data_IF_983883831329
#
_entry.id   IF_983883831329
#
_cell.length_a   1.000
_cell.length_b   1.000
_cell.length_c   1.000
_cell.angle_alpha   90.00
_cell.angle_beta   90.00
_cell.angle_gamma   90.00
#
_symmetry.space_group_name_H-M   'P 1'
#
loop_
_entity.id
_entity.type
_entity.pdbx_description
1 polymer ?
#
# COMPACT_ATOMS: atom_id res chain seq x y z
N UNK A 1 -21.32 15.29 12.22
CA UNK A 1 -21.16 13.57 12.29
C UNK A 1 -21.72 13.81 11.11
N UNK A 2 -21.01 13.93 9.87
CA UNK A 2 -21.88 13.58 8.52
C UNK A 2 -22.00 11.78 8.31
N UNK A 3 -23.21 11.65 7.98
CA UNK A 3 -23.74 10.26 7.95
C UNK A 3 -23.09 9.54 6.46
N UNK A 4 -22.88 8.45 6.41
CA UNK A 4 -21.83 7.32 5.66
C UNK A 4 -22.61 7.31 4.05
N UNK A 5 -23.49 8.48 4.13
CA UNK A 5 -24.16 8.11 2.15
C UNK A 5 -23.63 9.60 2.14
N UNK A 6 -23.01 10.08 2.86
CA UNK A 6 -22.60 11.49 1.92
C UNK A 6 -21.04 11.10 1.71
N UNK A 7 -20.29 10.64 2.28
CA UNK A 7 -19.44 10.05 2.15
C UNK A 7 -19.07 9.09 0.56
N UNK A 8 -19.99 8.23 0.48
CA UNK A 8 -20.41 7.22 -0.38
C UNK A 8 -20.73 8.25 -2.03
N UNK A 9 -21.26 9.00 -2.04
CA UNK A 9 -21.74 10.02 -2.82
C UNK A 9 -19.88 10.63 -3.55
N UNK A 10 -19.46 11.62 -2.22
CA UNK A 10 -18.71 12.24 -2.29
C UNK A 10 -17.21 11.26 -3.21
N UNK A 11 -17.55 9.75 -2.91
CA UNK A 11 -16.17 8.35 -3.58
C UNK A 11 -16.68 8.76 -4.03
N UNK A 12 -17.96 7.93 -4.43
CA UNK A 12 -18.42 7.43 -6.53
C UNK A 12 -18.08 8.87 -7.37
N UNK A 13 -17.78 10.15 -7.13
CA UNK A 13 -18.17 11.31 -7.96
C UNK A 13 -16.53 11.02 -8.49
N UNK A 14 -15.86 10.98 -7.04
CA UNK A 14 -14.01 11.39 -7.86
C UNK A 14 -13.69 10.37 -8.25
N UNK A 15 -13.78 9.06 -7.97
CA UNK A 15 -12.94 7.89 -8.25
C UNK A 15 -13.79 6.83 -9.15
N UNK A 16 -14.51 6.93 -9.23
CA UNK A 16 -15.56 6.31 -10.47
C UNK A 16 -15.45 4.29 -10.13
N UNK A 17 -15.51 4.19 -8.84
CA UNK A 17 -14.99 3.10 -7.80
C UNK A 17 -16.76 2.74 -7.79
N UNK A 18 -17.20 1.66 -7.69
CA UNK A 18 -18.19 0.94 -6.59
C UNK A 18 -17.81 1.27 -5.39
N UNK A 19 -18.75 2.13 -4.40
CA UNK A 19 -18.36 2.45 -3.33
C UNK A 19 -17.54 1.81 -1.86
N UNK A 20 -17.57 2.12 -0.81
CA UNK A 20 -16.46 1.43 0.24
C UNK A 20 -16.34 -0.04 0.38
N UNK A 21 -17.33 -0.56 -0.03
CA UNK A 21 -17.74 -2.18 0.16
C UNK A 21 -17.33 -2.71 -1.34
N UNK A 22 -17.31 -2.34 -2.50
CA UNK A 22 -16.89 -2.35 -3.58
C UNK A 22 -15.33 -2.60 -3.72
N UNK A 23 -15.09 -1.40 -3.02
CA UNK A 23 -13.41 -1.06 -3.36
C UNK A 23 -12.61 -2.12 -3.06
N UNK A 24 -13.84 -2.55 -1.68
CA UNK A 24 -12.52 -4.05 -1.12
C UNK A 24 -12.73 -5.29 -1.31
N UNK A 25 -13.79 -5.61 -2.12
CA UNK A 25 -13.69 -6.58 -3.17
C UNK A 25 -13.38 -6.49 -4.74
N UNK A 26 -13.31 -5.30 -4.85
CA UNK A 26 -12.70 -4.50 -6.29
C UNK A 26 -11.17 -4.95 -5.84
N UNK A 27 -10.51 -4.43 -4.41
CA UNK A 27 -8.78 -5.10 -3.87
C UNK A 27 -8.60 -6.46 -3.92
N UNK A 28 -9.75 -7.25 -3.58
CA UNK A 28 -9.87 -8.61 -3.43
C UNK A 28 -9.50 -9.48 -4.71
N UNK A 29 -10.61 -9.07 -5.16
CA UNK A 29 -10.84 -9.56 -6.81
C UNK A 29 -9.30 -9.45 -8.00
N UNK A 30 -9.17 -7.81 -7.50
CA UNK A 30 -8.09 -7.42 -8.59
C UNK A 30 -6.28 -8.31 -7.70
N UNK A 31 -6.29 -8.19 -6.05
CA UNK A 31 -5.27 -8.79 -5.66
C UNK A 31 -5.07 -10.64 -6.31
N UNK A 32 -6.59 -11.21 -6.52
CA UNK A 32 -6.42 -12.84 -6.66
C UNK A 32 -5.65 -12.81 -8.39
N UNK A 33 -6.53 -11.83 -9.53
CA UNK A 33 -6.38 -11.69 -10.28
C UNK A 33 -5.08 -11.20 -11.31
N UNK A 34 -4.44 -10.21 -10.48
CA UNK A 34 -3.61 -9.30 -11.79
C UNK A 34 -3.62 -8.45 -12.74
N UNK A 35 -4.76 -7.80 -12.65
CA UNK A 35 -5.23 -6.67 -13.49
C UNK A 35 -5.50 -5.30 -13.99
N UNK A 36 -5.59 -4.48 -14.49
CA UNK A 36 -5.91 -3.06 -14.49
C UNK A 36 -6.26 -2.28 -13.63
N UNK A 37 -7.24 -2.99 -12.23
CA UNK A 37 -8.17 -2.09 -11.69
C UNK A 37 -7.40 -1.89 -10.57
N UNK A 38 -6.67 -2.89 -10.11
CA UNK A 38 -5.89 -2.36 -9.18
C UNK A 38 -5.06 -1.18 -8.25
N UNK A 39 -4.83 -0.26 -9.10
CA UNK A 39 -4.12 0.78 -9.38
C UNK A 39 -5.09 2.20 -8.73
N UNK A 40 -6.36 2.07 -8.78
CA UNK A 40 -7.16 3.38 -8.61
C UNK A 40 -7.73 2.63 -7.10
N UNK A 41 -7.68 1.68 -7.15
CA UNK A 41 -7.85 0.72 -5.46
C UNK A 41 -7.04 1.21 -4.46
N UNK A 42 -5.54 1.07 -4.76
CA UNK A 42 -4.33 0.88 -4.09
C UNK A 42 -4.01 2.40 -3.43
N UNK A 43 -4.35 3.15 -4.48
CA UNK A 43 -3.80 4.62 -4.42
C UNK A 43 -5.28 5.27 -3.46
N UNK A 44 -6.23 4.60 -3.60
CA UNK A 44 -7.76 5.03 -3.31
C UNK A 44 -8.09 4.46 -1.94
N UNK A 45 -7.51 3.39 -1.48
CA UNK A 45 -7.03 3.10 0.08
C UNK A 45 -6.58 3.94 0.91
N UNK A 46 -5.43 4.63 0.37
CA UNK A 46 -4.72 5.16 1.03
C UNK A 46 -4.61 6.72 1.35
N UNK A 47 -5.85 6.96 1.22
CA UNK A 47 -7.07 8.62 1.78
C UNK A 47 -6.95 8.42 2.76
N UNK A 48 -6.23 9.54 3.55
CA UNK A 48 -6.17 9.73 5.18
C UNK A 48 -7.54 9.98 5.93
N UNK A 49 -8.69 10.10 5.41
CA UNK A 49 -9.72 10.16 5.72
C UNK A 49 -10.39 8.79 6.32
N UNK A 50 -9.95 7.42 5.74
CA UNK A 50 -10.33 6.01 5.82
C UNK A 50 -9.13 5.48 6.53
N UNK A 51 -8.45 6.11 6.96
CA UNK A 51 -7.46 5.48 7.92
C UNK A 51 -7.13 5.91 9.40
N UNK A 52 -8.24 6.34 9.92
CA UNK A 52 -9.11 6.71 11.60
C UNK A 52 -9.50 5.28 12.13
N UNK A 53 -9.44 3.97 11.40
CA UNK A 53 -9.84 2.41 11.91
C UNK A 53 -9.01 2.05 11.77
N UNK A 54 -8.49 1.50 12.64
CA UNK A 54 -7.46 0.56 12.75
C UNK A 54 -7.55 -0.81 12.23
N UNK A 55 -9.30 -1.22 11.74
CA UNK A 55 -9.90 -2.37 11.12
C UNK A 55 -9.58 -2.49 9.85
N UNK A 56 -9.81 -1.39 9.97
CA UNK A 56 -9.52 -0.85 7.91
C UNK A 56 -7.88 -0.73 7.58
N UNK A 57 -7.35 -0.24 8.18
CA UNK A 57 -6.25 0.31 8.34
C UNK A 57 -5.01 -1.87 8.23
N UNK A 58 -5.83 -2.49 9.31
CA UNK A 58 -5.01 -4.01 8.77
C UNK A 58 -5.62 -4.69 7.74
N UNK A 59 -7.17 -4.43 7.45
CA UNK A 59 -7.64 -4.85 5.77
C UNK A 59 -6.66 -4.60 4.64
N UNK A 60 -6.35 -3.24 4.85
CA UNK A 60 -5.33 -2.21 3.52
C UNK A 60 -3.73 -3.25 3.48
N UNK A 61 -3.57 -3.17 5.23
CA UNK A 61 -1.95 -3.90 5.14
C UNK A 61 -1.71 -5.05 4.49
N UNK A 62 -3.39 -6.65 4.85
CA UNK A 62 -2.86 -7.59 3.94
C UNK A 62 -3.59 -7.45 2.37
N UNK A 63 -4.07 -6.70 2.06
CA UNK A 63 -3.85 -6.20 0.59
C UNK A 63 -2.64 -6.00 0.35
N UNK A 64 -2.08 -4.92 0.68
CA UNK A 64 -0.36 -4.29 0.56
C UNK A 64 0.37 -5.60 0.25
N UNK A 65 0.57 -6.30 1.82
CA UNK A 65 1.19 -7.56 1.10
C UNK A 65 0.74 -8.76 0.26
N UNK A 66 -0.76 -9.12 -0.29
CA UNK A 66 -0.60 -9.75 -1.29
C UNK A 66 0.08 -9.30 -2.20
N UNK A 67 -0.74 -8.26 -2.64
CA UNK A 67 -0.24 -7.03 -3.71
C UNK A 67 1.68 -7.53 -3.94
N UNK A 68 2.17 -6.78 -2.73
CA UNK A 68 3.53 -7.19 -2.65
C UNK A 68 4.04 -8.67 -2.86
N UNK A 69 3.33 -9.70 -3.01
CA UNK A 69 3.96 -11.02 -3.20
C UNK A 69 4.07 -11.09 -4.51
N UNK A 70 2.95 -11.03 -4.86
CA UNK A 70 2.48 -10.64 -6.71
C UNK A 70 3.35 -10.09 -7.44
N UNK A 71 4.10 -9.45 -6.87
CA UNK A 71 5.18 -8.49 -7.29
C UNK A 71 6.22 -9.72 -7.59
N UNK A 72 6.99 -10.00 -6.42
CA UNK A 72 7.97 -11.03 -6.63
C UNK A 72 7.83 -11.87 -7.44
N UNK A 73 6.67 -12.30 -7.52
CA UNK A 73 6.53 -13.74 -8.46
C UNK A 73 6.16 -13.35 -10.06
N UNK A 74 5.66 -11.99 -10.45
CA UNK A 74 5.65 -11.51 -11.77
C UNK A 74 7.02 -11.61 -12.71
N UNK A 75 6.52 -12.20 -13.86
CA UNK A 75 7.58 -12.67 -14.63
C UNK A 75 7.73 -11.21 -16.22
N UNK A 76 6.51 -10.63 -16.20
CA UNK A 76 6.57 -9.82 -17.16
C UNK A 76 6.42 -8.23 -16.50
N UNK A 77 7.76 -7.76 -16.14
CA UNK A 77 8.26 -6.42 -15.32
C UNK A 77 8.01 -4.89 -15.88
N UNK A 78 8.10 -5.55 -17.73
CA UNK A 78 8.34 -3.99 -18.12
C UNK A 78 7.23 -3.99 -19.07
N UNK A 79 6.03 -4.32 -18.88
CA UNK A 79 5.01 -3.57 -18.68
C UNK A 79 4.68 -2.06 -18.14
N UNK A 80 3.83 -1.42 -18.49
CA UNK A 80 3.45 -0.52 -17.96
C UNK A 80 2.57 -0.44 -16.54
N UNK A 81 1.65 -1.48 -16.76
CA UNK A 81 1.01 -1.76 -15.31
C UNK A 81 1.68 -2.29 -14.37
N UNK A 82 2.69 -2.81 -14.39
CA UNK A 82 3.78 -3.29 -13.83
C UNK A 82 4.48 -2.09 -12.60
N UNK A 83 4.84 -1.03 -13.19
CA UNK A 83 5.34 -0.17 -13.10
C UNK A 83 4.48 0.83 -12.42
N UNK A 84 2.86 0.83 -12.81
CA UNK A 84 2.45 1.62 -12.39
C UNK A 84 1.85 1.16 -10.69
N UNK A 85 1.85 -0.25 -10.59
CA UNK A 85 1.92 -1.13 -9.48
C UNK A 85 3.13 -0.76 -8.72
N UNK A 86 3.93 -0.81 -8.89
CA UNK A 86 5.41 -0.88 -8.19
C UNK A 86 5.42 0.67 -7.59
N UNK A 87 4.88 1.81 -8.26
CA UNK A 87 5.15 3.08 -7.57
C UNK A 87 3.87 3.34 -6.49
N UNK A 88 2.73 2.73 -7.15
CA UNK A 88 1.62 2.38 -6.14
C UNK A 88 2.05 2.05 -4.81
N UNK A 89 2.77 0.97 -4.93
CA UNK A 89 3.28 0.65 -3.74
C UNK A 89 4.22 1.33 -3.02
N UNK A 90 5.20 1.40 -3.70
CA UNK A 90 6.33 2.27 -3.07
C UNK A 90 5.45 4.18 -2.89
N UNK A 91 4.43 4.12 -2.49
CA UNK A 91 3.68 5.03 -1.56
C UNK A 91 2.79 4.42 -0.62
N UNK A 92 2.52 3.75 -0.88
CA UNK A 92 0.65 3.34 0.17
C UNK A 92 1.35 2.53 1.33
N UNK A 93 2.24 1.84 1.45
CA UNK A 93 3.08 0.84 2.56
C UNK A 93 3.41 2.30 3.35
N UNK A 94 3.48 3.39 3.23
CA UNK A 94 4.63 4.44 4.13
C UNK A 94 3.02 4.84 5.20
N UNK A 95 2.15 4.86 3.86
CA UNK A 95 0.19 5.89 4.75
C UNK A 95 0.27 4.87 5.64
N UNK A 96 -0.03 3.31 5.45
CA UNK A 96 -0.82 2.60 6.04
C UNK A 96 0.28 2.19 7.34
N UNK A 97 1.23 2.18 7.26
CA UNK A 97 2.32 1.86 8.05
C UNK A 97 2.05 3.31 8.96
N UNK A 98 2.04 4.28 8.90
CA UNK A 98 2.36 5.52 9.42
C UNK A 98 0.90 5.50 10.61
N UNK A 99 -0.08 5.02 9.81
CA UNK A 99 -1.94 5.07 10.22
C UNK A 99 -1.69 4.11 11.46
N UNK A 100 -0.87 2.79 11.19
CA UNK A 100 -1.51 1.65 12.19
C UNK A 100 0.70 1.02 12.18
N UNK A 101 1.21 1.75 13.26
CA UNK A 101 2.73 1.89 13.23
C UNK A 101 3.22 0.56 13.44
N UNK A 102 2.50 -0.03 14.54
CA UNK A 102 3.19 -1.40 15.38
C UNK A 102 2.87 -2.04 13.98
N UNK A 103 2.11 -2.87 13.48
CA UNK A 103 1.88 -3.58 12.79
C UNK A 103 2.42 -3.24 11.08
N UNK A 104 2.40 -2.16 11.35
CA UNK A 104 3.17 -1.56 9.66
C UNK A 104 4.58 -1.59 9.50
N UNK A 105 4.97 -1.56 10.76
CA UNK A 105 6.78 -1.32 10.94
C UNK A 105 7.14 -2.71 10.68
N UNK A 106 6.12 -3.74 11.28
CA UNK A 106 6.61 -5.43 11.38
C UNK A 106 6.55 -6.07 9.94
N UNK A 107 5.10 -5.76 8.89
CA UNK A 107 5.02 -5.61 8.06
C UNK A 107 6.45 -5.20 6.91
N UNK A 108 6.73 -4.20 6.97
CA UNK A 108 8.19 -3.34 6.20
C UNK A 108 9.49 -4.55 6.72
N UNK A 109 9.20 -4.55 8.00
CA UNK A 109 10.51 -5.47 8.18
C UNK A 109 11.04 -6.92 8.07
N UNK A 110 9.24 -7.53 7.87
CA UNK A 110 9.58 -9.02 6.97
C UNK A 110 10.04 -8.61 5.56
N UNK A 111 9.59 -7.99 4.76
CA UNK A 111 9.81 -8.00 3.46
C UNK A 111 11.21 -7.09 3.16
N UNK A 112 11.72 -6.16 4.18
CA UNK A 112 13.24 -6.45 3.95
C UNK A 112 13.92 -6.89 3.34
N UNK A 113 14.16 -7.82 4.19
CA UNK A 113 15.11 -9.13 3.46
C UNK A 113 14.63 -9.50 2.33
N UNK A 114 13.79 -9.64 1.53
CA UNK A 114 13.13 -10.48 0.15
C UNK A 114 14.43 -10.17 -0.50
N UNK A 115 14.49 -11.31 -1.62
CA UNK A 115 15.76 -10.96 -2.48
C UNK A 115 14.95 -10.34 -3.75
N UNK A 116 13.72 -10.07 -3.96
CA UNK A 116 13.52 -9.19 -4.96
C UNK A 116 13.90 -7.75 -5.12
N UNK A 117 14.51 -7.64 -6.37
CA UNK A 117 14.86 -5.72 -6.55
C UNK A 117 13.54 -4.89 -6.94
N UNK A 118 12.83 -5.44 -7.05
CA UNK A 118 11.66 -4.47 -6.89
C UNK A 118 10.65 -4.35 -6.09
N UNK A 119 10.74 -5.31 -5.24
CA UNK A 119 10.51 -5.12 -3.34
C UNK A 119 11.46 -4.49 -2.46
N UNK A 120 12.57 -4.43 -3.04
CA UNK A 120 13.48 -3.88 -2.35
C UNK A 120 13.48 -2.53 -2.78
N UNK A 121 12.83 -2.04 -3.82
CA UNK A 121 12.84 -0.45 -4.42
C UNK A 121 11.26 -0.13 -3.73
N UNK A 122 10.23 -0.85 -3.59
CA UNK A 122 9.29 -0.58 -3.15
C UNK A 122 9.41 -0.07 -1.71
N UNK A 123 10.25 -0.59 -0.86
CA UNK A 123 10.45 -0.68 0.28
C UNK A 123 11.38 0.69 0.96
N UNK A 124 12.45 1.08 -0.03
CA UNK A 124 13.37 2.47 -0.37
C UNK A 124 12.29 3.28 -0.35
N UNK A 125 11.71 3.26 -1.29
CA UNK A 125 10.30 4.80 -1.87
C UNK A 125 9.98 4.71 -0.55
N UNK A 126 9.28 4.21 0.22
CA UNK A 126 8.56 4.28 1.56
C UNK A 126 8.85 4.70 2.22
N UNK A 127 10.56 3.98 2.93
CA UNK A 127 10.91 4.50 4.25
C UNK A 127 11.77 5.92 4.06
N UNK A 128 12.08 6.37 2.63
CA UNK A 128 11.80 7.89 1.97
C UNK A 128 11.11 8.76 2.22
N UNK A 129 9.70 8.60 2.20
CA UNK A 129 8.66 9.47 3.10
C UNK A 129 8.64 10.27 4.37
N UNK A 130 8.65 11.39 4.32
CA UNK A 130 8.54 12.14 5.74
C UNK A 130 7.91 11.67 7.12
N UNK A 131 6.90 11.10 6.85
CA UNK A 131 5.53 10.38 7.58
C UNK A 131 6.52 9.51 8.27
N UNK A 132 7.48 8.15 7.51
CA UNK A 132 8.35 7.21 8.24
C UNK A 132 9.30 7.85 9.04
N UNK A 133 9.73 8.58 8.33
CA UNK A 133 11.10 9.54 9.45
C UNK A 133 10.60 10.07 10.89
N UNK A 134 9.17 10.93 10.43
CA UNK A 134 8.39 11.38 11.72
C UNK A 134 8.04 10.59 12.97
N UNK A 135 7.13 9.41 11.80
CA UNK A 135 6.94 8.30 12.97
C UNK A 135 8.21 7.66 14.16
N UNK A 136 9.17 7.20 13.45
CA UNK A 136 10.45 6.83 13.94
C UNK A 136 11.71 6.89 12.85
N UNK A 137 12.29 8.16 13.28
CA UNK A 137 13.40 8.46 12.79
C UNK A 137 15.06 7.41 12.95
N UNK A 138 14.94 6.52 13.94
CA UNK A 138 16.00 5.71 14.15
C UNK A 138 15.72 4.21 13.17
N UNK A 139 14.62 3.77 13.35
CA UNK A 139 14.25 2.93 13.12
C UNK A 139 14.07 2.96 11.27
N UNK A 140 13.74 4.02 10.92
CA UNK A 140 13.75 4.31 9.41
C UNK A 140 15.09 4.34 8.68
N UNK A 141 15.91 4.76 9.23
CA UNK A 141 17.40 4.74 9.20
C UNK A 141 18.08 3.38 8.92
N UNK A 142 17.68 2.63 10.20
CA UNK A 142 18.42 1.52 10.23
C UNK A 142 17.69 0.26 9.29
N UNK A 143 15.89 0.71 8.73
CA UNK A 143 16.19 -0.31 7.74
C UNK A 143 16.44 0.38 6.23
N UNK A 144 16.48 1.68 6.12
CA UNK A 144 17.70 2.16 5.11
C UNK A 144 18.54 1.80 4.62
N UNK A 145 18.98 1.22 5.65
CA UNK A 145 20.41 0.68 5.54
C UNK A 145 20.30 -0.50 5.13
N UNK A 146 19.36 -1.73 6.28
CA UNK A 146 19.16 -2.90 5.62
C UNK A 146 18.59 -3.28 4.26
N UNK A 147 18.18 -2.48 3.83
CA UNK A 147 17.20 -2.74 2.41
C UNK A 147 18.35 -1.71 1.56
N UNK A 148 19.93 -1.19 1.40
CA UNK A 148 21.09 -1.14 1.09
C UNK A 148 21.68 -2.15 0.59
N UNK A 149 22.09 -2.80 1.71
CA UNK A 149 23.16 -4.09 2.62
C UNK A 149 22.50 -5.08 1.85
N UNK A 150 21.67 -5.35 0.89
CA UNK A 150 21.29 -6.77 0.79
C UNK A 150 20.37 -7.06 -0.61
#
# INVERSE_FOLDING_TARGET
MRSLDFWNDTLLRETGLPGPRGNLELAKAAALEGKRQHFIVVAGLCKPALLRDAAICRRVLKILDRITASVAQSGDRKNDLFRTLRQALGYCWSVVAAALPEEGKKALERWADHPDPDVRWILRENLKKNRLERLDRQWTAAMLSRVANS
#
